data_IF_412286716759
#
_entry.id   IF_412286716759
#
_cell.length_a   1.000
_cell.length_b   1.000
_cell.length_c   1.000
_cell.angle_alpha   90.00
_cell.angle_beta   90.00
_cell.angle_gamma   90.00
#
_symmetry.space_group_name_H-M   'P 1'
#
loop_
_entity.id
_entity.type
_entity.pdbx_description
1 polymer ?
#
# COMPACT_ATOMS: atom_id res chain seq x y z
N UNK A 1 6.24 12.92 -31.86
CA UNK A 1 6.58 12.13 -30.83
C UNK A 1 6.01 12.36 -29.44
N UNK A 2 4.83 12.39 -28.32
CA UNK A 2 4.77 12.96 -27.19
C UNK A 2 4.60 11.90 -26.30
N UNK A 3 5.24 11.80 -25.23
CA UNK A 3 5.32 11.31 -23.90
C UNK A 3 4.81 11.57 -22.68
N UNK A 4 4.35 10.86 -21.81
CA UNK A 4 4.05 10.91 -20.83
C UNK A 4 4.59 10.18 -19.41
N UNK A 5 4.65 10.35 -18.48
CA UNK A 5 5.01 9.50 -17.57
C UNK A 5 5.49 10.29 -15.78
N UNK A 6 6.17 9.79 -15.07
CA UNK A 6 6.63 9.97 -13.99
C UNK A 6 7.51 11.23 -14.17
N UNK A 7 6.96 12.39 -12.78
CA UNK A 7 7.87 13.89 -13.41
C UNK A 7 9.34 13.23 -13.36
N UNK A 8 9.99 12.61 -12.66
CA UNK A 8 11.17 13.04 -12.60
C UNK A 8 12.55 12.37 -13.41
N UNK A 9 11.46 11.15 -14.31
CA UNK A 9 11.52 10.38 -15.26
C UNK A 9 11.52 11.45 -16.69
N UNK A 10 10.50 12.01 -16.72
CA UNK A 10 10.03 12.45 -17.77
C UNK A 10 11.21 13.54 -17.92
N UNK A 11 11.97 14.69 -16.44
CA UNK A 11 12.16 15.40 -16.28
C UNK A 11 14.13 14.99 -16.75
N UNK A 12 14.54 14.08 -16.73
CA UNK A 12 15.63 13.09 -16.70
C UNK A 12 16.35 13.68 -18.24
N UNK A 13 14.77 13.11 -18.85
CA UNK A 13 15.03 12.36 -20.52
C UNK A 13 15.08 13.97 -21.87
N UNK A 14 14.77 15.27 -20.83
CA UNK A 14 14.54 16.39 -21.74
C UNK A 14 15.43 17.28 -21.17
N UNK A 15 16.00 18.02 -22.41
CA UNK A 15 17.02 19.11 -22.58
C UNK A 15 16.08 19.90 -22.83
N UNK A 16 15.28 20.78 -23.31
CA UNK A 16 14.42 22.01 -23.69
C UNK A 16 13.31 21.68 -22.86
N UNK A 17 13.01 23.15 -22.25
CA UNK A 17 11.04 23.50 -22.09
C UNK A 17 10.85 24.48 -23.32
N UNK A 18 9.38 24.42 -23.61
CA UNK A 18 8.69 25.33 -24.44
C UNK A 18 7.58 26.04 -23.16
N UNK A 19 7.82 27.45 -23.49
CA UNK A 19 6.70 28.13 -23.18
C UNK A 19 5.47 28.24 -23.76
N UNK A 20 4.57 29.32 -23.31
CA UNK A 20 2.95 28.99 -23.46
C UNK A 20 3.26 30.18 -25.04
N UNK A 21 4.14 30.91 -24.84
CA UNK A 21 4.63 31.65 -26.28
C UNK A 21 5.20 30.93 -27.19
N UNK A 22 5.39 29.98 -27.07
CA UNK A 22 5.98 28.96 -28.17
C UNK A 22 7.58 29.01 -27.98
N UNK A 23 8.11 29.58 -27.05
CA UNK A 23 9.65 29.97 -27.42
C UNK A 23 10.58 29.04 -26.74
N UNK A 24 11.95 28.52 -26.97
CA UNK A 24 12.08 27.27 -26.35
C UNK A 24 13.27 27.39 -25.82
N UNK A 25 13.84 26.88 -25.10
CA UNK A 25 14.98 27.51 -24.03
C UNK A 25 15.56 25.98 -23.44
N UNK A 26 16.95 26.06 -23.00
CA UNK A 26 17.44 25.33 -22.45
C UNK A 26 16.76 25.16 -20.80
N UNK A 27 16.45 23.62 -20.86
CA UNK A 27 15.83 22.95 -19.34
C UNK A 27 16.30 23.36 -17.98
N UNK A 28 17.76 23.38 -17.94
CA UNK A 28 18.43 23.89 -16.66
C UNK A 28 18.54 24.80 -16.57
N UNK A 29 17.95 26.03 -16.87
CA UNK A 29 17.76 27.37 -16.30
C UNK A 29 16.03 27.30 -15.52
N UNK A 30 15.33 26.68 -16.14
CA UNK A 30 14.13 26.70 -15.53
C UNK A 30 13.69 25.23 -14.30
N UNK A 31 14.73 24.37 -14.57
CA UNK A 31 14.15 23.15 -13.74
C UNK A 31 14.60 23.08 -12.13
N UNK A 32 14.94 24.01 -11.54
CA UNK A 32 14.84 24.39 -9.98
C UNK A 32 13.08 25.27 -10.34
N UNK A 33 12.91 25.71 -10.80
CA UNK A 33 11.31 26.70 -10.69
C UNK A 33 10.06 25.22 -11.25
N UNK A 34 10.43 24.11 -12.26
CA UNK A 34 9.67 23.10 -12.53
C UNK A 34 10.04 22.28 -11.32
N UNK A 35 10.84 21.87 -11.07
CA UNK A 35 11.18 20.69 -9.68
C UNK A 35 10.17 21.56 -8.35
N UNK A 36 10.65 22.38 -8.14
CA UNK A 36 9.73 23.16 -6.85
C UNK A 36 8.44 23.80 -7.27
N UNK A 37 7.70 23.32 -8.65
CA UNK A 37 6.47 23.16 -9.15
C UNK A 37 5.74 21.99 -8.88
N UNK A 38 6.36 20.73 -9.01
CA UNK A 38 6.44 19.55 -8.70
C UNK A 38 5.88 19.09 -6.88
N UNK A 39 7.46 19.59 -6.23
CA UNK A 39 7.16 19.29 -4.91
C UNK A 39 6.09 20.08 -4.45
N UNK A 40 5.83 21.49 -4.48
CA UNK A 40 5.14 21.98 -4.60
C UNK A 40 3.13 21.29 -4.74
N UNK A 41 2.90 21.05 -5.07
CA UNK A 41 1.95 19.99 -5.95
C UNK A 41 1.51 19.11 -5.04
N UNK A 42 3.26 18.14 -5.38
CA UNK A 42 2.46 16.54 -4.81
C UNK A 42 2.57 17.49 -2.98
N UNK A 43 3.35 18.02 -2.58
CA UNK A 43 2.81 17.84 -1.40
C UNK A 43 1.23 18.32 -0.62
N UNK A 44 0.64 18.57 -1.79
CA UNK A 44 -0.98 19.17 -1.62
C UNK A 44 -1.47 17.42 -1.41
N UNK A 45 -0.73 16.63 -2.13
CA UNK A 45 -1.35 15.28 -2.28
C UNK A 45 -1.48 14.93 -3.88
N UNK A 46 -1.39 16.00 -5.14
CA UNK A 46 -1.34 15.69 -6.27
C UNK A 46 -0.29 14.79 -6.51
N UNK A 47 -0.88 13.78 -7.98
CA UNK A 47 0.29 12.84 -8.46
C UNK A 47 0.42 13.98 -9.81
N UNK A 48 1.76 14.02 -9.94
CA UNK A 48 2.25 14.65 -10.99
C UNK A 48 2.89 13.94 -12.07
N UNK A 49 2.11 14.58 -13.52
CA UNK A 49 2.80 13.50 -14.54
C UNK A 49 3.39 14.62 -15.55
N UNK A 50 5.22 14.58 -16.04
CA UNK A 50 5.51 15.49 -17.11
C UNK A 50 4.52 15.08 -17.97
N UNK A 51 4.75 15.38 -18.94
CA UNK A 51 4.46 16.23 -20.26
C UNK A 51 5.97 16.50 -21.16
N UNK A 52 6.31 15.89 -22.04
CA UNK A 52 6.96 16.21 -22.87
C UNK A 52 6.45 15.40 -24.29
N UNK A 53 7.40 16.39 -25.54
CA UNK A 53 7.64 15.96 -27.28
C UNK A 53 8.51 16.11 -27.66
N UNK A 54 8.49 15.63 -28.86
CA UNK A 54 9.97 15.57 -29.56
C UNK A 54 9.60 15.49 -31.32
N UNK A 55 9.83 16.38 -31.92
CA UNK A 55 9.34 16.72 -33.34
C UNK A 55 10.31 15.14 -33.82
N UNK A 56 9.31 14.55 -34.69
CA UNK A 56 10.06 13.50 -35.50
C UNK A 56 10.29 13.94 -36.88
N UNK A 57 11.21 13.99 -37.47
CA UNK A 57 11.27 14.36 -39.19
C UNK A 57 11.31 13.33 -40.28
N UNK A 58 11.18 12.15 -39.70
CA UNK A 58 12.09 11.07 -40.62
C UNK A 58 10.60 9.87 -39.57
N UNK A 59 9.99 9.07 -41.15
CA UNK A 59 9.07 8.33 -40.68
C UNK A 59 9.20 6.90 -40.39
N UNK A 60 10.41 6.69 -39.90
CA UNK A 60 10.71 5.78 -38.55
C UNK A 60 9.59 5.35 -37.43
N UNK A 61 9.70 4.20 -37.30
CA UNK A 61 9.27 3.44 -35.99
C UNK A 61 9.97 3.86 -34.77
N UNK A 62 9.20 4.57 -34.04
CA UNK A 62 9.12 4.72 -32.83
C UNK A 62 9.60 4.01 -31.54
N UNK A 63 10.87 3.96 -31.30
CA UNK A 63 11.12 2.83 -31.19
C UNK A 63 11.57 3.74 -28.63
N UNK A 64 11.37 3.34 -27.67
CA UNK A 64 12.05 3.65 -26.29
C UNK A 64 13.43 4.34 -26.13
N UNK A 65 14.28 3.84 -27.19
CA UNK A 65 15.94 4.64 -27.28
C UNK A 65 15.85 6.08 -27.73
N UNK A 66 14.23 6.13 -28.44
CA UNK A 66 14.30 7.64 -28.77
C UNK A 66 13.92 8.23 -27.91
N UNK A 67 13.67 8.65 -26.95
CA UNK A 67 12.86 9.25 -25.68
C UNK A 67 14.03 9.88 -24.80
N UNK A 68 15.08 10.52 -25.73
CA UNK A 68 16.17 11.09 -25.22
C UNK A 68 15.67 12.78 -25.93
N UNK A 69 16.71 13.73 -25.30
CA UNK A 69 16.88 15.05 -26.27
C UNK A 69 14.96 15.56 -26.12
N UNK A 70 14.34 15.42 -25.21
CA UNK A 70 13.00 15.72 -24.88
C UNK A 70 12.78 17.68 -25.20
N UNK A 71 11.33 17.71 -25.53
CA UNK A 71 11.05 19.34 -24.91
C UNK A 71 10.10 19.16 -23.70
N UNK A 72 10.25 19.53 -22.75
CA UNK A 72 9.20 19.52 -21.48
C UNK A 72 7.96 20.75 -21.79
N UNK A 73 6.68 20.20 -21.69
CA UNK A 73 5.78 21.33 -21.68
C UNK A 73 5.47 21.99 -20.63
N UNK A 74 5.22 20.48 -19.71
CA UNK A 74 4.51 21.07 -18.80
C UNK A 74 3.97 19.83 -17.82
N UNK A 75 3.47 20.14 -16.55
CA UNK A 75 2.63 18.73 -15.66
C UNK A 75 1.45 18.88 -15.87
N UNK A 76 0.75 17.81 -15.49
CA UNK A 76 -0.88 17.07 -15.32
C UNK A 76 -0.71 17.12 -13.99
N UNK A 77 -1.57 17.60 -13.40
CA UNK A 77 -1.90 17.11 -11.48
C UNK A 77 -2.81 16.45 -11.62
N UNK A 78 -3.15 15.25 -10.67
CA UNK A 78 -4.85 14.46 -11.18
C UNK A 78 -4.42 14.47 -9.03
N UNK A 79 -5.65 14.22 -9.03
CA UNK A 79 -6.32 14.38 -7.37
C UNK A 79 -6.99 13.37 -7.35
N UNK A 80 -6.32 12.35 -6.18
CA UNK A 80 -7.83 11.22 -5.89
C UNK A 80 -8.12 11.85 -4.21
N UNK A 81 -9.17 12.26 -4.60
CA UNK A 81 -9.84 12.56 -2.84
C UNK A 81 -9.64 11.43 -1.96
N UNK A 82 -9.55 11.55 -1.09
CA UNK A 82 -9.74 11.00 0.79
C UNK A 82 -11.83 10.81 0.64
N UNK A 83 -12.01 9.17 1.17
CA UNK A 83 -13.21 9.06 1.18
C UNK A 83 -13.46 10.20 3.05
N UNK A 84 -15.00 10.26 2.88
CA UNK A 84 -14.72 12.05 3.81
C UNK A 84 -14.74 10.60 5.58
N UNK A 85 -15.19 9.59 5.85
CA UNK A 85 -15.04 8.78 6.88
C UNK A 85 -13.63 8.32 7.05
N UNK A 86 -12.80 8.29 6.37
CA UNK A 86 -11.55 7.61 6.70
C UNK A 86 -10.29 8.00 7.77
N UNK A 87 -10.77 8.98 8.07
CA UNK A 87 -10.55 9.44 9.89
C UNK A 87 -11.36 8.71 10.81
N UNK A 88 -12.00 8.38 11.25
CA UNK A 88 -12.81 8.08 11.86
C UNK A 88 -12.77 6.47 11.70
N UNK A 89 -12.74 6.26 10.59
CA UNK A 89 -12.26 4.29 10.28
C UNK A 89 -10.91 4.39 11.22
N UNK A 90 -9.94 4.68 10.55
CA UNK A 90 -8.16 4.74 11.03
C UNK A 90 -8.39 4.25 12.48
N UNK A 91 -9.41 5.77 13.22
CA UNK A 91 -9.51 5.60 14.96
C UNK A 91 -9.99 4.72 15.64
N UNK A 92 -11.51 3.84 14.70
CA UNK A 92 -11.73 2.72 15.36
C UNK A 92 -10.68 1.86 15.05
N UNK A 93 -10.24 1.65 14.31
CA UNK A 93 -9.06 0.39 13.81
C UNK A 93 -8.10 0.21 14.91
N UNK A 94 -8.06 1.57 15.23
CA UNK A 94 -6.68 1.91 16.06
C UNK A 94 -7.40 1.35 17.69
N UNK A 95 -8.31 2.11 18.00
CA UNK A 95 -9.24 1.84 19.37
C UNK A 95 -9.11 0.37 19.63
N UNK A 96 -9.12 -0.59 18.52
CA UNK A 96 -9.28 -2.27 18.42
C UNK A 96 -8.21 -2.28 18.39
N UNK A 97 -7.40 -2.11 18.41
CA UNK A 97 -5.43 -2.30 18.52
C UNK A 97 -5.27 -3.33 17.01
N UNK A 98 -5.89 -2.31 16.16
CA UNK A 98 -5.27 -2.74 14.56
C UNK A 98 -4.14 -1.55 14.11
N UNK A 99 -3.21 -2.21 14.05
CA UNK A 99 -2.88 -0.62 13.08
C UNK A 99 -2.66 -1.10 11.72
N UNK A 100 -2.88 0.30 11.34
CA UNK A 100 -3.01 0.49 9.63
C UNK A 100 -1.87 1.12 9.29
N UNK A 101 -1.12 0.03 7.08
CA UNK A 101 0.00 0.74 7.32
C UNK A 101 -0.73 0.94 6.05
N UNK A 102 -0.08 1.65 4.88
CA UNK A 102 -0.11 2.25 4.04
C UNK A 102 0.71 1.62 2.84
N UNK A 103 0.54 1.39 1.32
CA UNK A 103 1.52 0.88 0.68
C UNK A 103 1.46 1.05 -0.56
N UNK A 104 2.01 2.47 -1.27
CA UNK A 104 1.25 2.84 -2.08
C UNK A 104 2.31 2.87 -3.37
N UNK A 105 2.01 2.75 -4.41
CA UNK A 105 3.06 3.50 -5.83
C UNK A 105 3.75 4.78 -5.77
N UNK A 106 2.52 5.65 -4.91
CA UNK A 106 2.90 7.07 -4.89
C UNK A 106 4.26 7.21 -4.66
N UNK A 107 4.68 8.62 -5.15
CA UNK A 107 5.46 9.23 -4.48
C UNK A 107 5.87 9.67 -2.89
N UNK A 108 6.59 9.75 -2.29
CA UNK A 108 6.99 9.53 -1.19
C UNK A 108 6.49 11.08 -0.27
N UNK A 109 6.26 12.33 -1.32
CA UNK A 109 5.24 13.56 -1.04
C UNK A 109 4.01 13.16 -0.76
N UNK A 110 3.42 12.50 -2.06
CA UNK A 110 2.08 12.29 -2.32
C UNK A 110 1.47 11.70 -1.02
N UNK A 111 2.46 10.36 -0.87
CA UNK A 111 2.19 9.57 0.44
C UNK A 111 2.52 10.75 1.84
N UNK A 112 2.83 11.32 2.40
CA UNK A 112 3.25 11.75 3.13
C UNK A 112 2.04 12.94 3.09
N UNK A 113 1.78 13.27 2.38
CA UNK A 113 0.39 14.18 2.07
C UNK A 113 -0.61 13.84 2.30
N UNK A 114 -1.33 12.25 2.01
CA UNK A 114 -2.27 11.45 1.86
C UNK A 114 -2.21 11.21 3.95
N UNK A 115 -1.02 10.85 4.64
CA UNK A 115 -1.09 10.23 5.77
C UNK A 115 -1.17 11.46 6.70
N UNK A 116 -0.72 12.47 6.23
CA UNK A 116 -1.72 13.91 7.10
C UNK A 116 -2.87 14.32 7.04
N UNK A 117 -3.42 14.28 5.84
CA UNK A 117 -4.72 14.49 5.54
C UNK A 117 -5.53 12.97 6.57
N UNK A 118 -5.04 12.20 6.76
CA UNK A 118 -5.70 11.07 7.40
C UNK A 118 -5.29 11.44 8.91
N UNK A 119 -5.00 12.52 9.19
CA UNK A 119 -4.97 13.02 10.93
C UNK A 119 -3.35 12.43 11.61
N UNK A 120 -2.01 11.81 10.75
CA UNK A 120 -0.88 11.53 10.82
C UNK A 120 -0.14 12.36 10.99
N UNK A 121 -0.34 13.05 12.17
CA UNK A 121 1.40 14.20 12.60
C UNK A 121 2.34 14.01 12.04
N UNK A 122 3.08 12.78 12.40
CA UNK A 122 4.59 12.80 12.38
C UNK A 122 4.70 11.32 11.09
N UNK A 123 4.04 10.67 10.16
CA UNK A 123 3.71 9.19 9.98
C UNK A 123 5.52 9.07 9.56
N UNK A 124 5.74 7.72 9.94
CA UNK A 124 7.32 7.22 9.60
C UNK A 124 7.20 6.52 8.38
N UNK A 125 7.71 7.29 7.13
CA UNK A 125 8.00 6.82 5.97
C UNK A 125 8.86 6.05 5.77
N UNK A 126 8.68 5.06 5.00
CA UNK A 126 10.43 4.06 4.35
C UNK A 126 9.67 4.13 2.92
N UNK A 127 10.84 4.04 1.61
CA UNK A 127 10.68 4.53 0.52
C UNK A 127 10.80 2.43 -0.24
N UNK A 128 10.58 2.22 -1.66
CA UNK A 128 10.56 1.14 -2.43
C UNK A 128 12.55 1.20 -2.13
N UNK A 129 12.92 2.54 -3.01
CA UNK A 129 14.39 2.58 -3.02
C UNK A 129 15.00 2.06 -1.74
N UNK A 130 14.85 2.88 -0.42
CA UNK A 130 15.61 2.26 0.89
C UNK A 130 15.01 1.19 1.27
N UNK A 131 13.99 0.23 0.79
CA UNK A 131 13.36 -0.79 1.56
C UNK A 131 14.90 -1.90 0.39
N UNK A 132 14.20 -1.63 -0.24
CA UNK A 132 15.52 -2.81 -1.25
C UNK A 132 17.38 -2.43 -0.68
N UNK A 133 17.38 -1.36 0.12
CA UNK A 133 19.11 -1.19 0.36
C UNK A 133 19.00 -2.30 1.50
N UNK A 134 17.64 -2.21 2.57
CA UNK A 134 18.15 -2.89 3.96
C UNK A 134 18.10 -4.60 3.53
N UNK A 135 18.55 -5.02 4.69
CA UNK A 135 18.96 -6.61 4.87
C UNK A 135 17.51 -6.80 5.85
N UNK A 136 17.02 -8.46 5.65
CA UNK A 136 15.78 -8.60 6.29
C UNK A 136 16.22 -8.38 7.98
N UNK A 137 16.93 -8.58 8.20
CA UNK A 137 17.14 -8.35 9.55
C UNK A 137 16.89 -6.96 10.16
N UNK A 138 17.44 -5.83 9.12
CA UNK A 138 17.16 -4.51 9.36
C UNK A 138 15.49 -3.95 9.24
N UNK A 139 15.14 -4.91 7.93
CA UNK A 139 13.33 -4.56 7.91
C UNK A 139 12.60 -5.36 9.29
N UNK A 140 12.78 -6.22 9.60
CA UNK A 140 12.27 -6.84 10.90
C UNK A 140 12.29 -5.67 12.14
N UNK A 141 13.35 -4.95 12.35
CA UNK A 141 12.75 -3.99 12.95
C UNK A 141 12.29 -2.66 12.72
N UNK A 142 12.57 -2.52 11.03
CA UNK A 142 11.93 -1.22 10.63
C UNK A 142 10.63 -1.12 10.17
N UNK A 143 10.35 -2.34 9.27
CA UNK A 143 8.65 -2.40 9.06
C UNK A 143 7.93 -2.02 9.87
N UNK A 144 7.61 -2.84 10.92
CA UNK A 144 6.95 -2.91 12.04
C UNK A 144 6.58 -1.90 12.86
N UNK A 145 7.63 -0.82 12.39
CA UNK A 145 7.35 0.99 13.25
C UNK A 145 7.39 2.03 11.92
N UNK A 146 7.24 1.44 10.57
CA UNK A 146 6.54 2.34 9.25
C UNK A 146 5.31 2.36 9.24
N UNK A 147 4.84 3.62 9.27
CA UNK A 147 3.38 3.75 8.71
C UNK A 147 2.74 3.72 7.00
N UNK A 148 3.93 4.32 6.59
CA UNK A 148 3.55 4.66 4.82
C UNK A 148 4.68 3.75 4.37
N UNK A 149 4.58 2.79 3.27
CA UNK A 149 5.77 2.64 2.11
C UNK A 149 5.09 3.55 1.30
N UNK A 150 6.22 4.03 0.27
CA UNK A 150 5.94 4.54 -0.50
C UNK A 150 6.64 4.11 -1.91
N UNK A 151 6.68 4.60 -3.33
CA UNK A 151 7.20 4.32 -4.39
C UNK A 151 7.50 2.40 -4.49
N UNK A 152 6.63 2.06 -3.63
CA UNK A 152 6.76 0.13 -4.07
C UNK A 152 6.43 0.22 -4.82
N UNK A 153 7.39 -1.47 -4.89
CA UNK A 153 7.09 -2.19 -6.30
C UNK A 153 5.88 -3.30 -5.79
N UNK A 154 5.36 -3.97 -6.95
CA UNK A 154 4.47 -4.66 -6.43
C UNK A 154 5.45 -6.37 -5.80
N UNK A 155 6.42 -6.48 -6.32
CA UNK A 155 7.42 -7.76 -5.24
C UNK A 155 7.86 -7.30 -4.24
N UNK A 156 7.77 -5.87 -3.94
CA UNK A 156 8.30 -4.85 -2.10
C UNK A 156 7.29 -5.16 -1.24
N UNK A 157 6.13 -5.37 -1.94
CA UNK A 157 4.09 -5.37 -1.41
C UNK A 157 4.42 -6.89 -0.81
N UNK A 158 4.62 -7.75 -1.39
CA UNK A 158 4.88 -9.17 -0.75
C UNK A 158 6.00 -9.38 0.14
N UNK A 159 7.16 -8.69 0.24
CA UNK A 159 8.26 -8.70 0.96
C UNK A 159 7.26 -7.99 2.02
N UNK A 160 7.25 -6.75 2.69
CA UNK A 160 6.74 -5.96 3.97
C UNK A 160 5.83 -6.82 4.43
N UNK A 161 4.57 -7.39 3.77
CA UNK A 161 3.67 -8.84 3.98
C UNK A 161 4.78 -9.54 4.98
N UNK A 162 5.68 -10.53 4.11
CA UNK A 162 6.21 -11.41 4.64
C UNK A 162 7.08 -11.19 6.04
N UNK A 163 7.61 -9.87 6.32
CA UNK A 163 8.58 -9.66 7.04
C UNK A 163 7.41 -9.06 8.46
N UNK A 164 6.37 -8.33 8.00
CA UNK A 164 5.90 -8.15 9.52
C UNK A 164 4.67 -9.34 10.16
N UNK A 165 4.43 -10.41 9.21
CA UNK A 165 4.53 -12.13 9.88
C UNK A 165 5.47 -12.57 10.31
N UNK A 166 6.77 -12.88 9.71
CA UNK A 166 7.77 -12.79 11.16
C UNK A 166 8.19 -11.82 11.75
N UNK A 167 8.21 -10.69 11.96
CA UNK A 167 8.08 -10.11 13.27
C UNK A 167 7.23 -10.13 14.15
N UNK A 168 5.78 -11.25 14.03
CA UNK A 168 5.05 -11.71 15.02
C UNK A 168 3.20 -10.98 14.79
N UNK A 169 3.38 -10.38 13.42
CA UNK A 169 1.99 -9.80 13.84
C UNK A 169 0.78 -10.68 12.77
N UNK A 170 -0.44 -10.72 12.89
CA UNK A 170 -1.32 -11.37 12.25
C UNK A 170 -1.52 -9.95 11.19
N UNK A 171 -1.42 -10.50 9.58
CA UNK A 171 -1.61 -9.83 8.57
C UNK A 171 -2.51 -9.86 7.65
N UNK A 172 -3.63 -9.04 8.00
CA UNK A 172 -4.54 -8.51 6.80
C UNK A 172 -4.07 -7.42 5.87
N UNK A 173 -3.93 -8.36 4.53
CA UNK A 173 -3.82 -7.17 3.49
C UNK A 173 -5.37 -7.14 2.48
N UNK A 174 -5.33 -5.59 1.94
CA UNK A 174 -6.22 -4.98 1.20
C UNK A 174 -5.61 -5.00 -0.13
N UNK A 175 -6.33 -5.71 -1.13
CA UNK A 175 -5.65 -5.11 -2.59
C UNK A 175 -7.07 -5.56 -3.70
N UNK A 176 -6.94 -5.16 -4.71
CA UNK A 176 -7.60 -4.62 -5.50
C UNK A 176 -7.06 -4.88 -7.11
N UNK A 177 -5.91 -5.46 -7.12
CA UNK A 177 -5.01 -5.12 -8.93
C UNK A 177 -4.01 -6.23 -8.87
N UNK A 178 -3.79 -6.63 -10.27
CA UNK A 178 -2.82 -7.45 -10.47
C UNK A 178 -1.71 -7.68 -9.37
N UNK A 179 -1.00 -6.21 -9.63
CA UNK A 179 -0.08 -5.82 -8.58
C UNK A 179 0.04 -6.56 -7.15
N UNK A 180 -1.33 -6.96 -6.53
CA UNK A 180 -1.30 -6.93 -5.43
C UNK A 180 -1.32 -8.76 -5.30
N UNK A 181 -2.04 -9.54 -6.05
CA UNK A 181 -2.10 -10.67 -5.86
C UNK A 181 -0.77 -11.91 -5.12
N UNK A 182 0.34 -11.46 -5.20
CA UNK A 182 0.96 -12.18 -4.38
C UNK A 182 1.09 -11.74 -2.66
N UNK A 183 1.05 -10.48 -2.47
CA UNK A 183 0.98 -9.81 -0.76
C UNK A 183 -0.43 -10.20 -0.80
N UNK A 184 -1.87 -10.41 -1.13
CA UNK A 184 -2.96 -10.94 -0.77
C UNK A 184 -2.44 -12.56 -0.32
N UNK A 185 -2.31 -13.31 -1.75
CA UNK A 185 -1.92 -14.45 -1.30
C UNK A 185 -0.82 -15.01 0.47
N UNK A 186 0.38 -14.29 0.38
CA UNK A 186 1.51 -13.96 1.32
C UNK A 186 1.02 -13.77 2.69
N UNK A 187 -0.14 -13.01 2.86
CA UNK A 187 -0.96 -12.29 4.33
C UNK A 187 -1.75 -13.28 4.70
N UNK A 188 -2.00 -13.21 6.06
CA UNK A 188 -2.93 -14.66 7.05
C UNK A 188 -4.39 -14.46 6.48
N UNK A 189 -4.30 -12.77 5.96
CA UNK A 189 -5.57 -12.57 5.55
C UNK A 189 -5.97 -11.65 4.34
N UNK A 190 -5.93 -12.50 3.36
CA UNK A 190 -6.33 -11.44 2.09
C UNK A 190 -7.16 -11.03 1.62
N UNK A 191 -7.17 -9.61 1.59
CA UNK A 191 -8.91 -8.95 1.06
C UNK A 191 -8.89 -8.13 0.65
N UNK A 192 -9.87 -8.46 -0.79
CA UNK A 192 -10.56 -7.81 -1.56
C UNK A 192 -11.74 -7.32 -1.92
N UNK A 193 -12.29 -6.88 -3.09
CA UNK A 193 -13.31 -6.01 -3.32
C UNK A 193 -14.08 -7.07 -4.44
N UNK A 194 -15.30 -7.18 -4.57
CA UNK A 194 -15.88 -7.56 -5.54
C UNK A 194 -15.62 -6.59 -7.06
N UNK A 195 -15.56 -5.40 -7.41
CA UNK A 195 -15.10 -4.73 -8.57
C UNK A 195 -13.25 -5.05 -8.69
N UNK A 196 -12.47 -5.68 -8.22
CA UNK A 196 -11.77 -6.17 -8.52
C UNK A 196 -10.92 -7.31 -9.27
N UNK A 197 -9.94 -6.74 -10.06
CA UNK A 197 -9.36 -7.72 -11.44
C UNK A 197 -9.61 -9.19 -10.52
N UNK A 198 -9.99 -9.78 -11.55
CA UNK A 198 -9.91 -11.48 -11.40
C UNK A 198 -9.03 -12.45 -10.68
N UNK A 199 -7.72 -12.30 -11.03
CA UNK A 199 -6.41 -12.71 -10.35
C UNK A 199 -6.49 -12.12 -8.95
N UNK A 200 -6.58 -10.85 -8.37
CA UNK A 200 -6.99 -9.89 -7.13
C UNK A 200 -8.22 -10.76 -6.33
N UNK A 201 -9.26 -11.65 -6.84
CA UNK A 201 -10.39 -12.14 -6.05
C UNK A 201 -10.01 -13.70 -5.96
N UNK A 202 -9.00 -14.03 -6.88
CA UNK A 202 -8.68 -15.49 -7.08
C UNK A 202 -7.93 -15.90 -5.56
N UNK A 203 -6.92 -14.70 -5.18
CA UNK A 203 -5.60 -14.58 -4.54
C UNK A 203 -6.69 -14.15 -3.13
N UNK A 204 -7.75 -13.90 -3.04
CA UNK A 204 -7.68 -13.12 -1.52
C UNK A 204 -9.10 -14.27 -1.18
N UNK A 205 -8.59 -14.10 0.34
CA UNK A 205 -9.50 -15.19 1.68
C UNK A 205 -11.09 -14.67 1.10
N UNK A 206 -11.08 -13.02 1.43
CA UNK A 206 -12.46 -12.37 1.86
C UNK A 206 -12.71 -11.49 0.52
N UNK A 207 -13.54 -11.58 -0.19
CA UNK A 207 -14.56 -10.97 -0.32
C UNK A 207 -15.41 -9.80 -0.12
N UNK A 208 -14.91 -8.28 -0.31
CA UNK A 208 -15.88 -7.66 0.44
C UNK A 208 -16.96 -7.66 -0.88
N UNK A 209 -18.06 -7.08 -0.58
CA UNK A 209 -18.87 -7.07 -1.58
C UNK A 209 -19.18 -5.12 -1.35
N UNK A 210 -19.12 -4.82 -0.45
CA UNK A 210 -19.23 -3.00 -0.37
C UNK A 210 -17.80 -2.82 -0.33
N UNK A 211 -17.44 -1.52 -1.02
CA UNK A 211 -15.91 -0.82 -0.62
C UNK A 211 -15.74 -0.23 0.59
N UNK A 212 -16.54 -0.49 1.57
CA UNK A 212 -16.18 0.27 2.92
C UNK A 212 -15.10 -0.60 3.89
N UNK A 213 -14.70 -0.09 4.58
CA UNK A 213 -13.33 -0.24 5.11
C UNK A 213 -14.14 -0.37 6.75
N UNK A 214 -15.02 -0.01 7.09
CA UNK A 214 -16.30 -0.20 8.33
C UNK A 214 -17.16 -1.54 8.06
N UNK A 215 -17.13 -2.13 7.05
CA UNK A 215 -17.39 -3.52 6.73
C UNK A 215 -16.26 -3.99 7.13
N UNK A 216 -15.17 -3.91 7.44
CA UNK A 216 -13.76 -5.35 7.92
C UNK A 216 -13.95 -4.86 9.60
N UNK A 217 -14.29 -3.65 9.81
CA UNK A 217 -14.52 -3.50 11.35
C UNK A 217 -14.94 -4.43 11.62
N UNK A 218 -16.52 -4.73 11.59
CA UNK A 218 -17.42 -5.24 11.81
C UNK A 218 -17.32 -6.65 11.88
N UNK A 219 -16.69 -7.19 10.05
CA UNK A 219 -15.96 -8.42 10.53
C UNK A 219 -14.66 -8.83 11.71
N UNK A 220 -13.95 -7.90 12.31
CA UNK A 220 -12.95 -8.23 13.36
C UNK A 220 -13.86 -8.59 14.67
N UNK A 221 -14.31 -7.56 14.75
CA UNK A 221 -15.19 -7.87 15.97
C UNK A 221 -15.95 -9.13 16.13
N UNK A 222 -16.36 -9.56 14.94
CA UNK A 222 -17.54 -10.69 14.35
C UNK A 222 -16.34 -11.57 14.91
N UNK A 223 -15.31 -11.79 14.40
CA UNK A 223 -14.29 -12.73 14.07
C UNK A 223 -13.65 -13.09 15.94
N UNK A 224 -13.79 -12.15 16.26
CA UNK A 224 -13.33 -11.81 17.89
C UNK A 224 -13.98 -12.65 19.03
N UNK A 225 -15.60 -12.13 18.04
CA UNK A 225 -16.40 -13.31 19.62
C UNK A 225 -16.47 -14.39 18.93
N UNK A 226 -16.67 -14.69 17.98
CA UNK A 226 -16.67 -16.11 17.44
C UNK A 226 -15.35 -16.74 17.95
N UNK A 227 -14.16 -16.61 17.82
CA UNK A 227 -13.17 -17.22 18.65
C UNK A 227 -13.15 -17.20 20.16
N UNK A 228 -13.52 -16.37 20.59
CA UNK A 228 -13.86 -16.26 22.32
C UNK A 228 -15.08 -17.30 22.69
N UNK A 229 -16.11 -17.46 21.47
CA UNK A 229 -17.37 -18.86 21.99
C UNK A 229 -16.40 -19.94 21.58
N UNK A 230 -15.83 -20.17 20.70
CA UNK A 230 -15.52 -21.09 20.13
C UNK A 230 -14.51 -21.68 21.21
N UNK A 231 -13.24 -20.91 21.89
CA UNK A 231 -12.80 -21.43 22.82
C UNK A 231 -13.36 -21.53 24.12
N UNK A 232 -14.58 -21.02 24.11
CA UNK A 232 -15.45 -21.66 25.34
C UNK A 232 -15.70 -22.88 25.62
N UNK A 233 -16.00 -22.89 24.11
CA UNK A 233 -16.99 -24.48 24.39
C UNK A 233 -15.66 -25.45 24.50
N UNK A 234 -14.47 -25.40 24.06
CA UNK A 234 -13.01 -26.32 23.92
C UNK A 234 -13.40 -26.47 25.16
N UNK A 235 -12.85 -25.35 26.39
CA UNK A 235 -12.40 -25.53 27.54
C UNK A 235 -13.56 -26.03 28.04
N UNK A 236 -14.62 -26.22 28.09
CA UNK A 236 -15.75 -26.72 28.59
C UNK A 236 -16.23 -28.16 28.20
N UNK A 237 -15.47 -28.73 27.00
CA UNK A 237 -15.38 -29.92 26.35
C UNK A 237 -14.34 -30.82 27.34
N UNK A 238 -13.14 -30.23 27.32
CA UNK A 238 -11.55 -30.63 28.03
C UNK A 238 -12.21 -30.72 29.60
N UNK A 239 -12.37 -29.68 29.87
CA UNK A 239 -12.80 -29.68 31.30
C UNK A 239 -13.62 -31.24 31.63
N UNK A 240 -14.71 -31.25 30.92
CA UNK A 240 -15.67 -32.37 31.04
C UNK A 240 -15.16 -33.66 31.01
N UNK A 241 -13.80 -34.03 29.94
CA UNK A 241 -13.16 -35.07 29.73
C UNK A 241 -12.19 -35.48 30.79
N UNK A 242 -11.41 -34.26 31.37
CA UNK A 242 -10.32 -34.46 32.00
C UNK A 242 -11.31 -35.18 33.64
N UNK A 243 -12.59 -33.93 33.91
CA UNK A 243 -13.81 -34.97 34.90
C UNK A 243 -13.55 -36.22 34.63
N UNK A 244 -14.12 -36.75 34.18
CA UNK A 244 -14.55 -38.18 33.73
C UNK A 244 -13.15 -39.30 33.48
N UNK A 245 -12.21 -38.39 33.19
CA UNK A 245 -11.01 -39.66 33.65
C UNK A 245 -10.61 -39.79 34.96
N UNK A 246 -10.70 -38.44 35.10
CA UNK A 246 -10.37 -38.11 36.94
C UNK A 246 -11.48 -39.19 37.84
N UNK A 247 -12.62 -39.29 37.36
CA UNK A 247 -13.93 -39.75 38.64
C UNK A 247 -13.10 -41.69 37.96
N UNK A 248 -13.28 -41.79 36.71
CA UNK A 248 -12.81 -43.83 36.60
C UNK A 248 -11.91 -43.81 37.24
N UNK A 249 -10.55 -43.11 36.98
CA UNK A 249 -9.04 -43.74 37.89
C UNK A 249 -8.92 -43.70 39.22
N UNK A 250 -10.51 -43.16 39.83
CA UNK A 250 -10.90 -42.63 41.23
C UNK A 250 -11.08 -43.88 41.65
N UNK A 251 -12.26 -44.01 41.04
CA UNK A 251 -13.97 -45.44 41.16
C UNK A 251 -12.45 -46.75 41.14
N UNK A 252 -11.86 -46.91 39.96
CA UNK A 252 -10.89 -48.03 39.93
C UNK A 252 -9.98 -48.54 41.01
N UNK A 253 -9.99 -47.47 41.63
CA UNK A 253 -8.75 -48.15 43.14
C UNK A 253 -9.79 -48.05 44.34
N UNK A 254 -11.08 -47.72 43.85
CA UNK A 254 -12.16 -48.30 45.48
C UNK A 254 -12.71 -49.31 44.92
N UNK A 255 -13.02 -49.81 43.73
CA UNK A 255 -14.05 -51.31 43.25
C UNK A 255 -12.71 -51.97 42.63
N UNK A 256 -11.42 -52.41 43.71
CA UNK A 256 -10.37 -52.93 43.83
C UNK A 256 -10.56 -54.10 44.57
#
# INVERSE_FOLDING_TARGET
>A
MIIKGAFLDILEVCDRVQYADGNVESIEKVKVTITGLYERESAKGFRVLGLAYKAITDGKDITREEETAMIFLGIITLYDPLKKEIADTIRHLKDRGVALKIITGDNQLVAASLMKQMGYENPVLLTGSNLSQMSNEALLNRVPLTDVFAAVEPKQKERIVAILKKAGHVVGFWGDGINDAAALHAADVGISVDSAVEVAKEAADIILMDHDLNVLISGIKEGRYTFANTMKYIFMATSANFGNMFSMAGASNILK
#
